data_IF_960842878617
#
_entry.id   IF_960842878617
#
_cell.length_a   1.000
_cell.length_b   1.000
_cell.length_c   1.000
_cell.angle_alpha   90.00
_cell.angle_beta   90.00
_cell.angle_gamma   90.00
#
_symmetry.space_group_name_H-M   'P 1'
#
loop_
_entity.id
_entity.type
_entity.pdbx_description
1 polymer ?
#
# COMPACT_ATOMS: atom_id res chain seq x y z
N UNK A 1 0.91 23.86 3.20
CA UNK A 1 0.76 22.58 2.18
C UNK A 1 1.31 21.29 2.75
N UNK A 2 0.41 20.78 3.28
CA UNK A 2 1.17 19.31 4.92
C UNK A 2 2.22 18.71 4.10
N UNK A 3 2.95 18.77 4.59
CA UNK A 3 4.29 17.73 4.19
C UNK A 3 4.82 16.89 4.52
N UNK A 4 3.38 16.28 4.93
CA UNK A 4 3.47 14.75 5.97
C UNK A 4 3.29 13.65 5.23
N UNK A 5 3.07 13.78 3.86
CA UNK A 5 3.27 12.66 3.03
C UNK A 5 4.03 11.81 2.49
N UNK A 6 4.14 10.45 2.84
CA UNK A 6 4.88 9.41 2.41
C UNK A 6 5.02 9.13 1.15
N UNK A 7 3.89 8.67 1.13
CA UNK A 7 3.38 7.92 -0.52
C UNK A 7 1.93 7.77 -1.05
N UNK A 8 1.66 7.53 -1.97
CA UNK A 8 0.21 8.11 -2.53
C UNK A 8 0.08 5.85 -2.76
N UNK A 9 -1.39 5.85 -2.46
CA UNK A 9 -2.17 4.63 -2.66
C UNK A 9 -2.21 4.12 -4.15
N UNK A 10 -1.30 2.82 -4.49
CA UNK A 10 -1.31 1.93 -5.70
C UNK A 10 -2.32 2.75 -6.57
N UNK A 11 -4.06 2.26 -5.49
CA UNK A 11 -5.44 2.35 -5.81
C UNK A 11 -5.81 3.31 -6.20
N UNK A 12 -6.26 4.12 -5.29
CA UNK A 12 -6.96 5.61 -5.28
C UNK A 12 -6.39 6.51 -5.64
N UNK A 13 -4.95 6.56 -4.94
CA UNK A 13 -3.82 7.52 -5.54
C UNK A 13 -4.35 9.10 -4.21
N UNK A 14 -4.64 8.54 -3.05
CA UNK A 14 -4.71 9.39 -2.11
C UNK A 14 -3.31 9.17 -1.02
N UNK A 15 -3.21 10.18 -0.48
CA UNK A 15 -2.22 10.22 0.42
C UNK A 15 -2.03 9.12 1.16
N UNK A 16 -0.57 8.78 1.50
CA UNK A 16 -0.65 7.90 2.72
C UNK A 16 0.40 8.66 3.46
N UNK A 17 -0.55 9.21 4.59
CA UNK A 17 0.79 10.12 5.46
C UNK A 17 1.85 9.15 6.16
N UNK A 18 3.36 9.91 6.53
CA UNK A 18 4.24 9.62 7.32
C UNK A 18 3.29 8.72 9.09
N UNK A 19 4.12 7.61 9.60
CA UNK A 19 3.49 7.13 10.54
C UNK A 19 2.36 6.47 10.33
N UNK A 20 1.71 6.69 9.46
CA UNK A 20 -0.16 6.28 9.06
C UNK A 20 -0.10 4.75 9.05
N UNK A 21 -0.99 3.80 9.48
CA UNK A 21 -1.22 2.54 8.82
C UNK A 21 -1.26 2.53 7.36
N UNK A 22 -0.45 1.46 6.95
CA UNK A 22 -0.86 1.18 5.27
C UNK A 22 -1.06 -0.59 4.92
N UNK A 23 -1.45 -0.94 4.09
CA UNK A 23 -1.62 -2.52 3.75
C UNK A 23 -0.62 -2.69 2.81
N UNK A 24 -0.17 -3.67 2.58
CA UNK A 24 1.12 -4.39 1.58
C UNK A 24 0.71 -5.62 1.16
N UNK A 25 0.45 -6.18 -0.34
CA UNK A 25 0.66 -7.26 -0.45
C UNK A 25 1.17 -8.29 -0.10
N UNK A 26 0.79 -9.68 0.17
CA UNK A 26 1.69 -10.31 0.90
C UNK A 26 2.63 -10.86 -0.12
N UNK A 27 2.41 -10.79 -1.74
CA UNK A 27 3.06 -11.48 -2.43
C UNK A 27 4.25 -10.30 -2.72
N UNK A 28 5.37 -11.20 -3.25
CA UNK A 28 6.81 -10.57 -3.07
C UNK A 28 6.67 -9.69 -4.06
N UNK A 29 6.13 -10.15 -5.25
CA UNK A 29 5.89 -9.59 -6.56
C UNK A 29 5.48 -7.78 -6.77
N UNK A 30 3.97 -7.85 -5.90
CA UNK A 30 4.05 -6.56 -5.68
C UNK A 30 4.44 -5.53 -4.33
N UNK A 31 5.70 -5.75 -3.97
CA UNK A 31 6.69 -5.28 -3.03
C UNK A 31 7.80 -5.08 -3.22
N UNK A 32 8.28 -5.74 -4.56
CA UNK A 32 9.56 -5.22 -4.89
C UNK A 32 9.91 -3.95 -5.43
N UNK A 33 11.22 -3.00 -4.78
CA UNK A 33 11.90 -1.91 -4.48
C UNK A 33 11.31 -0.94 -5.70
N UNK A 34 11.12 -1.59 -7.19
CA UNK A 34 10.78 -0.58 -8.12
C UNK A 34 8.94 -0.32 -8.15
N UNK A 35 8.36 -1.42 -7.84
CA UNK A 35 7.27 -1.54 -8.11
C UNK A 35 6.59 -1.75 -6.50
N UNK A 36 7.17 -1.18 -5.90
CA UNK A 36 6.38 -1.64 -4.50
C UNK A 36 4.75 -0.92 -4.48
N UNK A 37 3.33 -1.68 -4.38
CA UNK A 37 2.33 -1.11 -3.92
C UNK A 37 2.05 -1.00 -2.57
N UNK A 38 1.31 0.27 -2.39
CA UNK A 38 0.97 0.94 -1.03
C UNK A 38 -0.47 1.11 -0.84
N UNK A 39 -1.51 0.33 -0.08
CA UNK A 39 -2.91 0.32 -0.13
C UNK A 39 -3.17 1.21 1.01
N UNK A 40 -4.56 2.38 1.10
CA UNK A 40 -4.10 3.09 2.65
C UNK A 40 -5.60 2.39 2.99
N UNK A 41 -6.14 1.17 2.19
CA UNK A 41 -7.17 0.55 3.20
C UNK A 41 -6.99 -1.00 2.71
N UNK A 42 -7.77 -1.74 3.38
CA UNK A 42 -7.88 -3.16 3.03
C UNK A 42 -9.02 -3.13 1.55
N UNK A 43 -9.89 -2.51 1.51
CA UNK A 43 -10.56 -1.87 -0.16
C UNK A 43 -9.86 -2.02 -1.04
N UNK A 44 -8.97 -1.00 -0.55
CA UNK A 44 -7.66 -0.75 -1.80
C UNK A 44 -7.08 -1.30 -2.60
N UNK A 45 -6.21 -2.57 -1.42
CA UNK A 45 -5.98 -3.89 -1.69
C UNK A 45 -6.94 -4.96 -1.81
N UNK A 46 -8.08 -4.74 -2.25
CA UNK A 46 -9.01 -6.09 -2.57
C UNK A 46 -9.32 -5.58 -3.99
N UNK A 47 -9.00 -4.32 -4.09
CA UNK A 47 -9.69 -3.42 -5.61
C UNK A 47 -8.37 -4.03 -6.68
N UNK A 48 -7.34 -4.03 -5.94
CA UNK A 48 -6.12 -4.67 -6.92
C UNK A 48 -6.33 -6.08 -6.94
N UNK A 49 -6.51 -6.97 -5.64
CA UNK A 49 -6.47 -8.29 -5.65
C UNK A 49 -7.31 -9.23 -6.94
N UNK A 50 -8.62 -8.50 -7.01
CA UNK A 50 -9.37 -8.86 -8.12
C UNK A 50 -8.81 -8.73 -9.28
N UNK A 51 -8.10 -7.98 -9.76
CA UNK A 51 -7.14 -7.74 -11.19
C UNK A 51 -5.35 -8.57 -11.08
N UNK A 52 -5.35 -8.95 -10.28
CA UNK A 52 -3.86 -9.78 -10.17
C UNK A 52 -4.01 -10.82 -10.25
N UNK A 53 -4.65 -12.13 -10.35
CA UNK A 53 -4.76 -13.08 -10.46
C UNK A 53 -3.74 -13.97 -9.64
N UNK A 54 -4.14 -13.89 -8.05
CA UNK A 54 -2.98 -14.26 -7.07
C UNK A 54 -3.95 -15.49 -6.48
N UNK A 55 -2.95 -16.56 -6.44
CA UNK A 55 -3.65 -18.10 -6.07
C UNK A 55 -3.45 -17.65 -4.65
N UNK A 56 -3.22 -17.03 -3.53
CA UNK A 56 -3.20 -16.96 -1.90
C UNK A 56 -2.38 -15.65 -1.71
N UNK A 57 -3.19 -14.56 -1.42
CA UNK A 57 -2.87 -13.53 -1.33
C UNK A 57 -3.76 -12.61 -0.05
N UNK A 58 -2.91 -11.71 0.97
CA UNK A 58 -3.38 -11.40 1.82
C UNK A 58 -2.91 -9.86 2.40
N UNK A 59 -3.75 -8.67 2.75
CA UNK A 59 -3.61 -7.75 3.09
C UNK A 59 -2.37 -8.25 4.35
N UNK A 60 -1.66 -7.56 4.11
CA UNK A 60 -0.38 -7.12 5.11
C UNK A 60 -0.40 -5.59 5.69
N UNK A 61 -0.73 -5.57 7.22
CA UNK A 61 -0.64 -4.29 7.73
C UNK A 61 0.65 -3.90 8.09
N UNK A 62 0.85 -2.42 7.52
CA UNK A 62 1.70 -1.84 8.05
C UNK A 62 2.16 -0.83 8.01
N UNK A 63 3.25 -0.54 9.13
CA UNK A 63 3.13 1.01 9.85
C UNK A 63 4.32 2.16 8.51
N UNK A 64 3.73 2.91 7.94
CA UNK A 64 4.63 4.38 7.59
C UNK A 64 5.96 4.63 8.10
N UNK A 65 6.78 4.96 7.39
CA UNK A 65 8.17 5.22 8.66
C UNK A 65 7.86 6.63 9.43
N UNK A 66 8.79 6.70 10.41
CA UNK A 66 8.12 8.10 10.83
C UNK A 66 8.66 9.38 10.39
N UNK A 67 7.92 10.86 9.93
CA UNK A 67 8.98 11.51 8.92
C UNK A 67 10.60 11.74 9.42
N UNK A 68 11.22 11.69 8.68
CA UNK A 68 12.67 12.42 8.99
C UNK A 68 12.89 13.71 9.52
#
# INVERSE_FOLDING_TARGET
MSDDQWKLCSACRKPIAYGQTYYACSVSTCNRKRMALYFCTVDCWDAHDAGANHRSSWAEEKKAPAKP
#
